data_IF_619640336054
#
_entry.id   IF_619640336054
#
_cell.length_a   1.000
_cell.length_b   1.000
_cell.length_c   1.000
_cell.angle_alpha   90.00
_cell.angle_beta   90.00
_cell.angle_gamma   90.00
#
_symmetry.space_group_name_H-M   'P 1'
#
loop_
_entity.id
_entity.type
_entity.pdbx_description
1 polymer ?
#
# COMPACT_ATOMS: atom_id res chain seq x y z
N UNK A 1 -7.52 2.66 11.90
CA UNK A 1 -6.59 2.30 10.32
C UNK A 1 -6.53 0.96 10.02
N UNK A 2 -5.39 0.51 10.69
CA UNK A 2 -4.20 -0.71 10.48
C UNK A 2 -5.72 -1.93 10.18
N UNK A 3 -6.50 -2.18 11.66
CA UNK A 3 -7.49 -2.79 12.04
C UNK A 3 -8.80 -3.04 10.79
N UNK A 4 -8.96 -1.77 10.17
CA UNK A 4 -9.94 -1.75 8.99
C UNK A 4 -9.19 -2.29 7.88
N UNK A 5 -7.83 -2.02 7.46
CA UNK A 5 -7.13 -2.48 6.48
C UNK A 5 -6.97 -3.73 6.59
N UNK A 6 -6.80 -4.74 7.40
CA UNK A 6 -6.83 -6.20 7.13
C UNK A 6 -7.86 -7.04 7.27
N UNK A 7 -8.89 -6.08 7.73
CA UNK A 7 -10.36 -7.05 7.86
C UNK A 7 -10.86 -6.56 6.56
N UNK A 8 -10.28 -5.59 5.52
CA UNK A 8 -10.75 -5.45 3.91
C UNK A 8 -10.19 -6.55 2.95
N UNK A 9 -9.17 -7.14 3.40
CA UNK A 9 -7.72 -7.21 3.60
C UNK A 9 -7.07 -6.17 1.76
N UNK A 10 -6.98 -5.13 2.77
CA UNK A 10 -6.44 -4.28 1.58
C UNK A 10 -4.57 -3.99 1.62
N UNK A 11 -4.25 -3.62 0.85
CA UNK A 11 -2.71 -2.88 0.92
C UNK A 11 -2.35 -1.90 1.37
N UNK A 12 -3.84 -0.88 1.58
CA UNK A 12 -3.32 0.49 2.08
C UNK A 12 -5.09 1.22 2.49
N UNK A 13 -4.61 1.87 3.04
CA UNK A 13 -5.99 2.62 3.29
C UNK A 13 -5.58 4.40 4.19
N UNK A 14 -6.02 4.88 3.56
CA UNK A 14 -6.45 6.78 3.95
C UNK A 14 -7.49 6.97 4.99
N UNK A 15 -6.75 7.54 6.09
CA UNK A 15 -7.68 8.22 7.22
C UNK A 15 -9.03 8.84 6.77
N UNK A 16 -9.12 9.60 5.33
CA UNK A 16 -10.31 10.18 4.86
C UNK A 16 -11.07 8.78 4.74
N UNK A 17 -10.88 7.58 4.32
CA UNK A 17 -11.77 6.91 4.12
C UNK A 17 -12.67 5.76 4.97
N UNK A 18 -12.16 5.89 6.02
CA UNK A 18 -13.00 5.91 7.68
C UNK A 18 -13.21 7.47 8.07
N UNK A 19 -13.36 8.18 7.52
CA UNK A 19 -14.26 9.35 8.14
C UNK A 19 -13.33 10.52 8.59
N UNK A 20 -12.05 10.15 8.57
CA UNK A 20 -11.08 11.50 9.54
C UNK A 20 -10.45 12.22 8.91
N UNK A 21 -10.42 13.32 8.97
CA UNK A 21 -9.82 14.35 7.81
C UNK A 21 -8.61 15.00 8.05
N UNK A 22 -7.47 13.45 8.34
CA UNK A 22 -6.21 13.89 8.32
C UNK A 22 -5.60 12.98 7.61
N UNK A 23 -4.26 13.42 7.45
CA UNK A 23 -3.11 12.97 6.22
C UNK A 23 -2.19 11.95 6.85
N UNK A 24 -2.94 11.09 6.77
CA UNK A 24 -2.50 9.72 7.98
C UNK A 24 -2.79 8.82 6.52
N UNK A 25 -1.99 7.56 6.06
CA UNK A 25 -1.74 6.22 5.48
C UNK A 25 -1.70 5.39 6.23
N UNK A 26 -1.73 4.76 6.11
CA UNK A 26 -1.07 3.33 6.38
C UNK A 26 -0.75 1.86 5.14
N UNK A 27 -0.11 1.33 5.16
CA UNK A 27 0.49 0.56 4.29
C UNK A 27 1.07 -1.06 4.49
N UNK A 28 0.34 -2.14 3.79
CA UNK A 28 1.25 -3.64 3.92
C UNK A 28 0.66 -4.25 3.16
N UNK A 29 1.94 -5.17 2.89
CA UNK A 29 1.48 -5.89 1.38
C UNK A 29 2.30 -7.66 2.25
N UNK A 30 1.81 -8.56 2.68
CA UNK A 30 2.20 -9.85 2.94
C UNK A 30 2.91 -10.74 1.91
N UNK A 31 3.25 -11.86 2.05
CA UNK A 31 4.05 -12.88 1.40
C UNK A 31 2.26 -13.14 0.86
N UNK A 32 1.11 -13.55 1.71
CA UNK A 32 -0.01 -14.04 2.03
C UNK A 32 -1.02 -13.31 0.84
N UNK A 33 -1.10 -11.78 0.65
CA UNK A 33 -1.62 -11.04 0.11
C UNK A 33 -1.02 -11.18 -1.56
N UNK A 34 0.64 -11.35 -1.34
CA UNK A 34 0.69 -11.57 -2.94
C UNK A 34 0.30 -13.04 -3.57
N UNK A 35 0.79 -14.12 -2.59
CA UNK A 35 0.26 -15.24 -3.15
C UNK A 35 -1.53 -15.38 -3.92
N UNK A 36 -2.12 -14.60 -3.75
CA UNK A 36 -3.10 -14.73 -3.80
C UNK A 36 -3.61 -13.99 -5.58
N UNK A 37 -2.53 -13.30 -5.82
CA UNK A 37 -2.44 -13.00 -7.36
C UNK A 37 -1.40 -14.11 -8.17
N UNK A 38 -1.71 -14.17 -9.34
CA UNK A 38 -1.03 -15.28 -10.21
C UNK A 38 0.56 -14.80 -10.54
N UNK A 39 1.29 -15.52 -10.45
CA UNK A 39 2.94 -15.41 -10.86
C UNK A 39 2.81 -14.25 -11.48
N UNK A 40 2.34 -14.57 -13.31
CA UNK A 40 2.51 -13.25 -14.17
C UNK A 40 1.72 -11.77 -13.85
N UNK A 41 1.09 -11.36 -12.91
CA UNK A 41 0.60 -10.33 -12.37
C UNK A 41 1.81 -9.73 -11.21
N UNK A 42 2.33 -10.62 -10.46
CA UNK A 42 2.98 -10.04 -9.41
C UNK A 42 4.99 -9.85 -10.05
N UNK A 43 5.05 -10.84 -11.05
CA UNK A 43 6.16 -10.09 -11.46
C UNK A 43 6.29 -9.28 -12.54
N UNK A 44 5.17 -8.97 -13.42
CA UNK A 44 4.55 -7.69 -14.36
C UNK A 44 4.64 -6.30 -13.06
N UNK A 45 3.84 -6.63 -11.97
CA UNK A 45 4.44 -5.03 -11.12
C UNK A 45 5.43 -5.27 -10.02
N UNK A 46 6.52 -5.74 -10.18
CA UNK A 46 7.37 -6.15 -9.52
C UNK A 46 6.91 -5.67 -8.18
N UNK A 47 5.94 -6.86 -7.50
CA UNK A 47 4.85 -6.52 -6.28
C UNK A 47 6.07 -7.25 -5.22
N UNK A 48 6.50 -6.72 -4.18
CA UNK A 48 7.23 -7.27 -3.23
C UNK A 48 6.20 -7.03 -1.71
N UNK A 49 6.67 -7.88 -0.50
CA UNK A 49 6.48 -8.32 0.56
C UNK A 49 7.34 -6.75 1.25
N UNK A 50 6.22 -5.69 1.76
CA UNK A 50 6.74 -5.05 3.02
C UNK A 50 6.00 -4.58 3.89
N UNK A 51 6.63 -4.46 5.29
CA UNK A 51 5.98 -4.48 6.31
C UNK A 51 5.51 -3.53 6.42
N UNK A 52 4.14 -3.71 7.76
CA UNK A 52 3.13 -2.59 8.07
C UNK A 52 4.17 -0.98 7.62
N UNK A 53 3.73 0.03 7.44
CA UNK A 53 3.62 1.42 7.04
C UNK A 53 3.03 2.05 7.61
N UNK A 54 3.49 3.27 8.15
CA UNK A 54 2.11 4.27 8.72
C UNK A 54 3.43 5.82 8.29
N UNK A 55 2.71 6.48 7.69
CA UNK A 55 3.27 7.82 7.26
C UNK A 55 1.85 8.81 7.67
N UNK A 56 2.92 9.66 8.27
CA UNK A 56 2.06 10.91 9.19
C UNK A 56 2.52 11.84 8.15
N UNK A 57 1.45 12.93 7.16
CA UNK A 57 1.78 14.33 6.92
C UNK A 57 2.64 13.97 5.68
N UNK A 58 2.28 12.67 5.00
CA UNK A 58 3.50 12.31 3.59
C UNK A 58 3.33 13.76 2.68
N UNK A 59 4.72 13.22 1.79
CA UNK A 59 5.13 14.36 0.70
C UNK A 59 5.55 13.34 -0.14
N UNK A 60 4.77 13.39 -1.26
CA UNK A 60 5.22 13.04 -2.69
C UNK A 60 6.44 13.71 -3.10
N UNK A 61 7.52 13.24 -4.13
CA UNK A 61 8.14 13.63 -5.04
C UNK A 61 8.56 12.49 -5.97
N UNK A 62 8.29 12.44 -7.08
CA UNK A 62 8.87 11.62 -8.11
C UNK A 62 10.58 11.83 -7.77
N UNK A 63 11.03 10.70 -7.87
CA UNK A 63 12.60 10.38 -8.24
C UNK A 63 12.89 10.56 -9.66
N UNK A 64 11.96 9.94 -10.57
CA UNK A 64 12.28 9.81 -11.77
C UNK A 64 11.42 9.98 -12.94
N UNK A 65 11.40 10.53 -14.30
CA UNK A 65 10.14 10.33 -15.46
C UNK A 65 9.83 9.06 -15.28
N UNK A 66 9.99 7.88 -14.50
CA UNK A 66 9.10 6.49 -14.72
C UNK A 66 8.05 6.85 -14.24
N UNK A 67 6.81 6.15 -14.99
CA UNK A 67 5.53 5.71 -14.65
C UNK A 67 4.62 4.74 -13.94
N UNK A 68 5.85 4.17 -13.08
CA UNK A 68 5.90 2.98 -11.97
C UNK A 68 6.53 3.37 -10.86
N UNK A 69 5.67 3.46 -9.97
CA UNK A 69 6.35 3.54 -8.41
C UNK A 69 6.10 2.60 -8.06
N UNK A 70 7.44 1.69 -7.21
CA UNK A 70 7.89 0.81 -6.68
C UNK A 70 8.01 0.80 -4.83
N UNK A 71 7.50 0.29 -4.43
CA UNK A 71 8.00 0.51 -2.76
C UNK A 71 8.92 -0.58 -2.30
#
# INVERSE_FOLDING_TARGET
MVKVMRKAPGVGLAAPQIGIPLRIIVLEDTKEYISYASKQETTAQDRRPFDLLVVINPKLKKKSNKNRVLF
#
